data_IF_987857468725
#
_entry.id   IF_987857468725
#
_cell.length_a   1.000
_cell.length_b   1.000
_cell.length_c   1.000
_cell.angle_alpha   90.00
_cell.angle_beta   90.00
_cell.angle_gamma   90.00
#
_symmetry.space_group_name_H-M   'P 1'
#
loop_
_entity.id
_entity.type
_entity.pdbx_description
1 polymer ?
#
# COMPACT_ATOMS: atom_id res chain seq x y z
N UNK A 1 -3.73 47.08 72.26
CA UNK A 1 -5.21 47.70 71.89
C UNK A 1 -5.10 48.65 70.42
N UNK A 2 -5.95 48.40 69.71
CA UNK A 2 -6.35 48.91 68.58
C UNK A 2 -5.59 50.40 67.74
N UNK A 3 -5.44 50.53 66.38
CA UNK A 3 -6.49 49.74 65.44
C UNK A 3 -6.01 50.14 64.10
N UNK A 4 -6.06 49.40 63.03
CA UNK A 4 -6.07 49.46 61.99
C UNK A 4 -5.85 50.89 61.03
N UNK A 5 -5.47 50.99 60.05
CA UNK A 5 -5.83 51.08 58.40
C UNK A 5 -5.41 51.25 57.52
N UNK A 6 -6.39 50.46 56.65
CA UNK A 6 -5.73 49.83 55.37
C UNK A 6 -5.06 51.05 54.01
N UNK A 7 -4.35 50.79 53.15
CA UNK A 7 -4.54 50.86 51.93
C UNK A 7 -4.03 49.84 51.12
N UNK A 8 -4.76 49.39 50.03
CA UNK A 8 -4.70 48.21 48.39
C UNK A 8 -3.62 48.76 48.14
N UNK A 9 -3.17 47.36 47.58
CA UNK A 9 -2.38 47.06 46.05
C UNK A 9 -2.70 45.25 45.81
N UNK A 10 -3.84 45.34 44.97
CA UNK A 10 -4.39 43.58 44.48
C UNK A 10 -3.56 43.80 43.39
N UNK A 11 -2.38 43.04 43.54
CA UNK A 11 -2.00 42.56 42.13
C UNK A 11 -2.32 41.03 41.87
N UNK A 12 -3.53 41.08 40.77
CA UNK A 12 -4.03 39.94 39.91
C UNK A 12 -2.53 39.81 39.04
N UNK A 13 -2.27 38.54 39.16
CA UNK A 13 -1.42 37.55 38.62
C UNK A 13 -2.24 36.66 37.25
N UNK A 14 -2.76 37.26 36.44
CA UNK A 14 -3.29 36.42 35.36
C UNK A 14 -2.63 35.31 34.95
N UNK A 15 -2.46 34.11 35.67
CA UNK A 15 -2.16 32.99 35.19
C UNK A 15 -2.90 32.65 34.30
N UNK A 16 -2.27 33.04 32.11
CA UNK A 16 -3.11 31.98 31.49
C UNK A 16 -2.01 31.14 31.41
N UNK A 17 -2.83 30.12 31.82
CA UNK A 17 -2.92 28.48 30.96
C UNK A 17 -2.31 28.27 29.29
N UNK A 18 -1.04 28.61 29.21
CA UNK A 18 -0.34 27.85 27.68
C UNK A 18 -0.38 26.39 28.20
N UNK A 19 -1.46 25.96 27.37
CA UNK A 19 -1.48 24.71 27.11
C UNK A 19 -0.25 24.64 26.13
N UNK A 20 0.90 23.64 26.51
CA UNK A 20 1.68 23.27 25.22
C UNK A 20 0.90 21.79 25.06
N UNK A 21 0.68 22.03 23.25
CA UNK A 21 -0.19 20.90 22.37
C UNK A 21 1.41 20.69 22.02
N UNK A 22 1.65 19.25 22.04
CA UNK A 22 2.93 18.79 22.00
C UNK A 22 2.12 17.85 20.66
N UNK A 23 2.24 18.75 19.53
CA UNK A 23 1.80 17.76 17.92
C UNK A 23 3.17 16.63 17.87
N UNK A 24 3.22 15.56 18.34
CA UNK A 24 3.92 14.54 18.12
C UNK A 24 3.63 14.10 16.40
N UNK A 25 4.30 14.77 15.90
CA UNK A 25 4.74 14.30 14.18
C UNK A 25 5.15 12.89 14.48
N UNK A 26 4.82 11.91 13.88
CA UNK A 26 4.80 10.38 14.41
C UNK A 26 5.74 10.22 12.67
N UNK A 27 6.79 10.24 12.80
CA UNK A 27 7.92 10.07 11.95
C UNK A 27 7.41 8.96 11.02
N UNK A 28 6.69 8.76 9.51
CA UNK A 28 6.39 7.67 8.64
C UNK A 28 7.88 7.49 8.41
N UNK A 29 8.55 5.76 8.11
CA UNK A 29 9.64 6.15 7.67
C UNK A 29 9.70 4.88 6.24
N UNK A 30 9.27 5.60 5.02
CA UNK A 30 9.25 5.22 3.98
C UNK A 30 11.21 3.89 3.86
N UNK A 31 9.90 2.95 3.41
CA UNK A 31 11.35 1.86 3.02
C UNK A 31 11.32 1.70 1.78
N UNK A 32 10.40 1.05 0.89
CA UNK A 32 10.54 1.22 -0.31
C UNK A 32 9.50 2.29 -1.16
N UNK A 33 9.80 3.04 -2.01
CA UNK A 33 8.95 3.95 -3.12
C UNK A 33 9.38 3.11 -4.45
N UNK A 34 8.42 3.07 -4.85
CA UNK A 34 8.16 3.38 -6.65
C UNK A 34 7.35 4.13 -7.39
N UNK A 35 7.48 5.46 -7.87
CA UNK A 35 6.21 6.02 -8.61
C UNK A 35 6.53 6.18 -9.99
N UNK A 36 7.87 5.29 -10.52
CA UNK A 36 7.79 5.00 -12.50
C UNK A 36 8.13 6.60 -12.08
N UNK A 37 8.96 7.81 -12.11
CA UNK A 37 8.82 9.28 -12.90
C UNK A 37 10.57 8.68 -13.42
N UNK A 38 10.97 7.67 -13.09
CA UNK A 38 12.22 7.51 -13.50
C UNK A 38 12.89 6.54 -14.77
N UNK A 39 11.43 5.69 -14.80
CA UNK A 39 11.51 4.40 -15.12
C UNK A 39 10.98 3.22 -14.70
N UNK A 40 11.50 2.24 -15.21
CA UNK A 40 11.12 0.86 -14.29
C UNK A 40 12.49 0.04 -14.49
N UNK A 41 13.50 0.53 -13.97
CA UNK A 41 14.99 0.21 -13.62
C UNK A 41 14.93 -0.71 -12.16
N UNK A 42 15.41 -1.94 -12.33
CA UNK A 42 15.45 -3.12 -11.50
C UNK A 42 13.97 -3.95 -11.23
N UNK A 43 12.75 -3.93 -12.09
CA UNK A 43 11.82 -4.47 -12.67
C UNK A 43 12.13 -5.42 -13.19
N UNK A 44 12.16 -7.32 -12.96
CA UNK A 44 12.05 -7.84 -13.94
C UNK A 44 10.79 -8.79 -14.01
N UNK A 45 10.97 -9.05 -15.97
CA UNK A 45 9.70 -9.81 -16.13
C UNK A 45 9.38 -11.37 -15.65
N UNK A 46 8.67 -11.53 -14.83
CA UNK A 46 8.93 -12.91 -14.38
C UNK A 46 7.43 -13.91 -15.20
N UNK A 47 6.86 -13.46 -15.34
CA UNK A 47 5.48 -14.46 -16.15
C UNK A 47 5.10 -13.86 -17.11
N UNK A 48 3.86 -14.19 -18.28
CA UNK A 48 3.08 -13.65 -18.83
C UNK A 48 3.86 -13.13 -20.44
N UNK A 49 2.88 -13.05 -21.65
CA UNK A 49 3.41 -12.65 -22.30
C UNK A 49 3.22 -10.70 -22.60
N UNK A 50 4.36 -10.42 -22.30
CA UNK A 50 4.46 -8.66 -22.36
C UNK A 50 4.71 -8.04 -23.53
N UNK A 51 3.98 -7.12 -24.13
CA UNK A 51 4.55 -6.62 -25.53
C UNK A 51 4.90 -5.13 -24.92
N UNK A 52 4.27 -4.68 -24.18
CA UNK A 52 4.86 -2.77 -24.21
C UNK A 52 4.91 -2.34 -22.60
N UNK A 53 5.88 -3.16 -22.17
CA UNK A 53 6.17 -2.25 -20.83
C UNK A 53 6.79 -0.93 -20.93
N UNK A 54 6.42 -0.35 -20.43
CA UNK A 54 6.69 1.64 -20.84
C UNK A 54 6.53 2.66 -19.53
N UNK A 55 6.85 3.79 -19.02
CA UNK A 55 6.12 4.64 -18.23
C UNK A 55 5.72 5.24 -19.51
N UNK A 56 4.42 6.14 -19.22
CA UNK A 56 3.56 7.09 -19.81
C UNK A 56 3.08 8.26 -19.05
N UNK A 57 2.95 9.24 -19.90
CA UNK A 57 2.77 10.48 -19.36
C UNK A 57 0.84 11.09 -19.10
N UNK A 58 0.32 10.23 -20.40
CA UNK A 58 -1.22 10.55 -20.02
C UNK A 58 -2.41 9.73 -19.39
N UNK A 59 -2.12 8.75 -18.53
CA UNK A 59 -2.44 8.67 -17.07
C UNK A 59 -1.32 8.19 -16.47
N UNK A 60 -1.60 9.00 -15.38
CA UNK A 60 -0.53 8.95 -14.26
C UNK A 60 -2.00 9.65 -13.13
N UNK A 61 -0.97 8.72 -11.73
CA UNK A 61 -2.05 9.78 -10.28
C UNK A 61 -1.40 10.54 -10.08
N UNK A 62 0.20 10.69 -9.13
CA UNK A 62 0.89 11.07 -8.91
C UNK A 62 2.24 11.56 -9.74
N UNK A 63 2.36 12.80 -10.00
CA UNK A 63 3.94 12.77 -10.84
C UNK A 63 3.26 12.84 -12.01
N UNK A 64 4.13 12.55 -13.23
CA UNK A 64 3.81 13.04 -15.07
C UNK A 64 4.02 11.44 -15.44
N UNK A 65 4.22 10.44 -14.66
CA UNK A 65 4.53 9.06 -15.11
C UNK A 65 4.03 7.86 -14.42
N UNK A 66 3.22 7.22 -15.48
CA UNK A 66 2.93 5.65 -14.45
C UNK A 66 3.63 4.49 -15.80
N UNK A 67 3.55 3.56 -14.76
CA UNK A 67 3.85 2.31 -15.59
C UNK A 67 2.81 1.87 -16.25
N UNK A 68 3.28 1.41 -17.65
CA UNK A 68 1.92 0.73 -18.09
C UNK A 68 2.63 -0.19 -18.82
N UNK A 69 1.76 -1.93 -18.52
CA UNK A 69 1.67 -3.13 -18.68
C UNK A 69 0.61 -3.41 -19.84
N UNK A 70 0.99 -3.86 -21.40
CA UNK A 70 0.33 -4.64 -21.74
C UNK A 70 0.93 -6.20 -22.01
N UNK A 71 -0.13 -6.99 -21.76
CA UNK A 71 0.46 -8.30 -21.77
C UNK A 71 -0.86 -9.37 -22.90
N UNK A 72 -0.53 -10.14 -22.84
CA UNK A 72 -1.52 -11.42 -23.52
C UNK A 72 -1.70 -12.49 -22.89
N UNK A 73 -2.81 -13.44 -22.27
CA UNK A 73 -2.48 -14.51 -21.33
C UNK A 73 -2.73 -15.67 -22.49
N UNK A 74 -1.28 -16.41 -21.98
CA UNK A 74 -1.44 -17.59 -22.43
C UNK A 74 -1.13 -18.84 -21.00
N UNK A 75 -1.15 -18.22 -20.27
CA UNK A 75 -0.88 -18.51 -18.91
C UNK A 75 -1.95 -17.73 -17.64
N UNK A 76 -1.88 -18.25 -16.35
CA UNK A 76 -2.40 -17.65 -15.20
C UNK A 76 -2.64 -16.49 -15.08
N UNK A 77 -1.04 -15.34 -15.62
CA UNK A 77 -0.47 -14.25 -16.11
C UNK A 77 -0.70 -13.67 -17.31
N UNK A 78 -1.69 -12.49 -17.69
CA UNK A 78 -0.59 -11.49 -19.00
C UNK A 78 0.37 -11.23 -18.73
N UNK A 79 1.15 -10.55 -17.49
CA UNK A 79 2.09 -10.30 -17.16
C UNK A 79 2.53 -10.07 -16.05
N UNK A 80 3.60 -10.44 -15.09
CA UNK A 80 3.75 -10.33 -13.94
C UNK A 80 5.54 -9.55 -14.37
N UNK A 81 5.70 -8.35 -13.62
CA UNK A 81 6.84 -7.51 -13.68
C UNK A 81 7.21 -7.99 -11.85
N UNK A 82 8.48 -7.69 -11.81
CA UNK A 82 8.60 -8.19 -10.20
C UNK A 82 9.99 -7.27 -10.13
N UNK A 83 9.89 -6.56 -8.29
CA UNK A 83 11.33 -5.81 -7.80
C UNK A 83 11.86 -7.03 -6.77
N UNK A 84 12.70 -7.20 -6.30
CA UNK A 84 13.61 -8.00 -5.55
C UNK A 84 13.31 -7.05 -4.01
N UNK A 85 13.48 -7.12 -3.01
CA UNK A 85 13.19 -7.00 -1.63
C UNK A 85 13.91 -7.41 -0.65
N UNK A 86 14.28 -6.46 0.43
CA UNK A 86 14.89 -7.43 1.25
C UNK A 86 13.97 -6.70 2.75
N UNK A 87 12.70 -6.36 2.95
CA UNK A 87 11.94 -5.75 4.74
C UNK A 87 11.79 -6.56 4.96
N UNK A 88 11.85 -6.42 6.51
CA UNK A 88 11.31 -6.97 7.69
C UNK A 88 9.71 -6.70 7.76
N UNK A 89 8.83 -7.65 8.01
CA UNK A 89 7.59 -7.65 8.25
C UNK A 89 7.53 -7.54 9.84
N UNK A 90 7.17 -6.36 9.81
CA UNK A 90 6.94 -5.84 11.47
C UNK A 90 4.80 -5.67 11.50
N UNK A 91 4.89 -5.38 13.31
CA UNK A 91 3.42 -5.15 13.12
C UNK A 91 2.94 -3.89 12.44
N UNK A 92 3.68 -2.93 12.48
CA UNK A 92 3.40 -1.31 11.81
C UNK A 92 3.92 -1.28 9.86
N UNK A 93 4.04 -2.36 9.18
CA UNK A 93 4.51 -2.02 7.87
C UNK A 93 3.08 -2.45 7.14
N UNK A 94 3.35 -1.11 6.58
CA UNK A 94 1.95 -0.75 5.97
C UNK A 94 2.56 -1.16 4.39
N UNK A 95 1.13 -1.24 3.32
CA UNK A 95 1.58 -1.35 2.39
C UNK A 95 0.28 -0.62 1.67
N UNK A 96 0.98 0.80 0.19
CA UNK A 96 0.49 1.80 -0.34
C UNK A 96 -0.09 1.03 -1.88
N UNK A 97 -0.82 1.30 -2.23
CA UNK A 97 -0.63 1.38 -3.93
C UNK A 97 -1.23 1.66 -4.70
N UNK A 98 -1.27 2.07 -5.77
CA UNK A 98 -2.12 2.52 -6.70
C UNK A 98 -2.26 1.68 -8.46
N UNK A 99 -3.30 1.25 -8.77
CA UNK A 99 -3.25 1.21 -10.12
C UNK A 99 -4.31 1.66 -11.22
N UNK A 100 -4.47 1.44 -12.13
CA UNK A 100 -5.22 1.94 -13.44
C UNK A 100 -5.69 1.17 -14.33
N UNK A 101 -7.07 0.89 -14.85
CA UNK A 101 -7.52 0.11 -15.59
C UNK A 101 -8.52 0.75 -16.88
N UNK A 102 -8.42 1.19 -18.05
CA UNK A 102 -9.47 1.55 -19.15
C UNK A 102 -10.23 0.61 -18.70
N UNK A 103 -10.68 -0.16 -18.74
CA UNK A 103 -11.85 -1.11 -19.42
C UNK A 103 -11.71 -2.29 -18.53
N UNK A 104 -12.94 -2.86 -17.65
CA UNK A 104 -12.74 -4.24 -17.28
C UNK A 104 -12.56 -5.44 -18.55
N UNK A 105 -11.73 -5.43 -18.97
CA UNK A 105 -11.21 -6.48 -20.24
C UNK A 105 -10.13 -7.42 -19.30
N UNK A 106 -9.36 -6.84 -18.60
CA UNK A 106 -8.45 -7.35 -18.26
C UNK A 106 -9.25 -9.12 -16.59
N UNK A 107 -8.35 -9.53 -16.43
CA UNK A 107 -9.54 -10.25 -15.19
C UNK A 107 -9.05 -9.62 -13.79
N UNK A 108 -7.96 -9.94 -13.47
CA UNK A 108 -7.51 -8.71 -12.60
C UNK A 108 -6.27 -7.93 -12.93
N UNK A 109 -6.17 -6.94 -11.88
CA UNK A 109 -5.27 -6.08 -12.24
C UNK A 109 -4.60 -6.18 -10.25
N UNK A 110 -3.38 -5.98 -10.17
CA UNK A 110 -3.48 -5.54 -8.34
C UNK A 110 -1.44 -5.71 -8.46
N UNK A 111 -1.09 -6.26 -7.07
CA UNK A 111 0.34 -6.33 -6.26
C UNK A 111 -0.02 -7.78 -5.61
N UNK A 112 1.41 -8.40 -5.74
CA UNK A 112 1.88 -9.32 -5.06
C UNK A 112 2.40 -9.49 -4.51
N UNK A 113 3.06 -10.05 -2.98
CA UNK A 113 3.79 -9.87 -2.22
C UNK A 113 4.18 -11.37 -2.01
N UNK A 114 5.82 -11.42 -2.50
CA UNK A 114 6.38 -13.05 -1.98
C UNK A 114 7.18 -12.74 -0.73
N UNK A 115 7.14 -13.97 0.62
CA UNK A 115 7.33 -13.66 1.55
C UNK A 115 8.54 -14.70 1.88
N UNK A 116 9.54 -14.66 2.91
CA UNK A 116 10.76 -15.69 2.82
C UNK A 116 10.54 -16.82 3.00
N UNK A 117 9.33 -17.09 3.94
CA UNK A 117 8.60 -18.22 3.84
C UNK A 117 8.14 -19.04 2.77
N UNK A 118 8.11 -18.29 1.65
CA UNK A 118 7.24 -18.81 0.31
C UNK A 118 6.25 -18.63 0.50
N UNK A 119 5.65 -18.51 1.01
CA UNK A 119 4.00 -17.39 1.45
C UNK A 119 3.85 -16.20 0.73
N UNK A 120 2.62 -15.96 0.30
CA UNK A 120 2.24 -15.21 -0.83
C UNK A 120 0.82 -14.30 -0.68
N UNK A 121 1.04 -13.16 -0.57
CA UNK A 121 -0.11 -12.36 -0.28
C UNK A 121 -0.62 -11.54 -2.10
N UNK A 122 -2.15 -11.82 -2.29
CA UNK A 122 -2.19 -11.07 -3.35
C UNK A 122 -3.48 -9.54 -3.43
N UNK A 123 -3.20 -8.79 -3.86
CA UNK A 123 -4.08 -7.81 -3.59
C UNK A 123 -4.13 -6.51 -4.85
N UNK A 124 -5.49 -7.07 -4.93
CA UNK A 124 -5.84 -6.96 -6.91
C UNK A 124 -8.01 -7.32 -6.58
N UNK A 125 -7.81 -5.94 -7.56
CA UNK A 125 -9.61 -6.43 -8.51
C UNK A 125 -9.57 -7.31 -9.19
N UNK A 126 -10.54 -8.19 -9.06
CA UNK A 126 -10.97 -8.92 -10.27
C UNK A 126 -12.15 -8.34 -10.65
N UNK A 127 -12.00 -8.83 -12.20
CA UNK A 127 -13.41 -8.35 -13.06
C UNK A 127 -13.84 -9.13 -13.35
N UNK A 128 -13.37 -10.24 -13.43
CA UNK A 128 -14.17 -11.63 -14.57
C UNK A 128 -13.17 -12.87 -13.61
N UNK A 129 -14.37 -13.91 -12.87
CA UNK A 129 -13.63 -15.06 -12.86
C UNK A 129 -13.75 -14.95 -11.41
N UNK A 130 -13.43 -16.26 -10.70
CA UNK A 130 -13.25 -16.79 -9.45
C UNK A 130 -11.70 -16.70 -9.04
N UNK A 131 -11.01 -16.64 -8.01
CA UNK A 131 -10.14 -17.24 -7.65
C UNK A 131 -10.27 -17.83 -6.48
N UNK A 132 -9.20 -19.36 -6.68
CA UNK A 132 -9.09 -20.42 -6.21
C UNK A 132 -7.82 -20.06 -4.88
N UNK A 133 -8.36 -20.19 -3.80
CA UNK A 133 -7.39 -20.09 -2.74
C UNK A 133 -6.73 -21.28 -2.77
N UNK A 134 -5.16 -21.00 -2.72
CA UNK A 134 -4.51 -22.19 -1.68
C UNK A 134 -3.76 -22.05 -0.98
N UNK A 135 -3.32 -22.85 -0.31
CA UNK A 135 -2.36 -22.88 1.08
C UNK A 135 -1.58 -22.45 1.49
N UNK A 136 -1.28 -21.97 0.11
CA UNK A 136 0.12 -20.96 0.52
C UNK A 136 0.38 -19.16 -0.05
N UNK A 137 -1.20 -19.10 -0.49
CA UNK A 137 -1.64 -17.44 -0.50
C UNK A 137 -2.65 -17.22 0.41
N UNK A 138 -2.91 -15.71 0.47
CA UNK A 138 -4.07 -15.32 0.95
C UNK A 138 -4.23 -14.08 -0.34
N UNK A 139 -5.35 -13.50 -0.19
CA UNK A 139 -6.16 -12.42 -1.36
C UNK A 139 -6.84 -11.63 -0.54
N UNK A 140 -6.51 -10.37 -0.82
CA UNK A 140 -7.23 -8.90 -0.49
C UNK A 140 -8.62 -8.49 -1.86
N UNK A 141 -9.05 -9.02 -2.17
CA UNK A 141 -9.95 -8.37 -3.52
C UNK A 141 -10.80 -7.80 -2.94
N UNK A 142 -10.16 -6.43 -3.91
CA UNK A 142 -11.16 -5.22 -4.38
C UNK A 142 -12.43 -5.34 -5.17
N UNK A 143 -13.33 -5.37 -4.27
CA UNK A 143 -14.87 -4.99 -5.35
C UNK A 143 -15.21 -3.99 -6.00
N UNK A 144 -16.05 -4.34 -6.82
CA UNK A 144 -16.85 -3.19 -7.34
C UNK A 144 -15.90 -1.61 -8.12
N UNK A 145 -15.04 -1.75 -8.20
CA UNK A 145 -14.09 -1.02 -8.81
C UNK A 145 -14.75 -0.55 -10.20
N UNK A 146 -14.95 0.97 -10.23
CA UNK A 146 -15.08 1.78 -11.51
C UNK A 146 -13.80 1.75 -12.74
N UNK A 147 -14.10 1.44 -13.87
CA UNK A 147 -13.43 1.86 -14.64
C UNK A 147 -12.82 3.17 -15.18
N UNK A 148 -11.52 3.40 -15.61
CA UNK A 148 -10.93 4.68 -16.02
C UNK A 148 -10.53 5.98 -14.87
N UNK A 149 -10.89 5.64 -13.47
CA UNK A 149 -10.53 6.31 -12.50
C UNK A 149 -9.31 5.19 -11.56
N UNK A 150 -8.20 5.85 -10.97
CA UNK A 150 -7.32 5.16 -10.03
C UNK A 150 -7.81 4.77 -8.87
N UNK A 151 -7.48 3.84 -8.22
CA UNK A 151 -7.90 3.13 -7.66
C UNK A 151 -6.29 2.83 -6.14
N UNK A 152 -6.88 3.69 -5.05
CA UNK A 152 -5.83 3.42 -4.03
C UNK A 152 -5.74 3.03 -3.23
N UNK A 153 -5.52 1.86 -2.65
CA UNK A 153 -5.30 0.97 -1.38
C UNK A 153 -4.21 0.87 -0.55
N UNK A 154 -4.43 0.98 0.75
CA UNK A 154 -3.27 0.79 2.34
C UNK A 154 -4.41 -0.04 2.51
N UNK A 155 -2.88 -1.27 3.00
CA UNK A 155 -3.39 -2.49 3.77
C UNK A 155 -2.11 -2.38 4.72
N UNK A 156 -2.43 -3.07 5.99
CA UNK A 156 -1.12 -3.65 6.96
C UNK A 156 -1.15 -4.87 6.81
N UNK A 157 0.23 -5.13 6.09
CA UNK A 157 0.77 -6.66 5.85
C UNK A 157 0.72 -7.05 6.69
N UNK A 158 1.11 -7.23 8.34
CA UNK A 158 1.60 -7.82 8.93
C UNK A 158 -0.37 -8.56 9.48
N UNK A 159 -0.82 -7.66 9.09
CA UNK A 159 -2.11 -7.77 9.91
C UNK A 159 -2.99 -8.50 8.87
N UNK A 160 -2.64 -8.81 7.49
CA UNK A 160 -3.51 -9.34 6.54
C UNK A 160 -2.70 -10.97 6.77
N UNK A 161 -1.64 -11.14 6.70
CA UNK A 161 -0.31 -12.16 7.06
C UNK A 161 -0.99 -13.26 8.05
N UNK A 162 -1.01 -12.30 9.29
CA UNK A 162 -1.31 -12.96 10.51
C UNK A 162 -2.53 -13.76 11.05
N UNK A 163 -3.77 -12.89 10.15
CA UNK A 163 -4.89 -13.43 9.82
C UNK A 163 -4.74 -14.51 9.08
N UNK A 164 -4.30 -14.68 7.75
CA UNK A 164 -4.35 -15.81 6.75
C UNK A 164 -3.64 -17.26 7.48
N UNK A 165 -2.23 -16.96 8.51
CA UNK A 165 -1.73 -18.24 8.94
C UNK A 165 -1.28 -18.23 10.07
N UNK A 166 -2.07 -17.57 11.10
CA UNK A 166 -2.32 -17.75 12.30
C UNK A 166 -1.13 -16.98 13.17
N UNK A 167 -0.18 -16.96 12.79
CA UNK A 167 1.48 -16.21 13.11
C UNK A 167 2.07 -16.12 12.10
N UNK A 168 2.77 -14.75 12.37
CA UNK A 168 3.82 -13.87 12.00
C UNK A 168 5.67 -14.31 12.34
N UNK A 169 6.35 -15.40 11.64
CA UNK A 169 7.11 -16.06 11.98
C UNK A 169 8.32 -14.44 12.49
N UNK A 170 9.26 -14.22 13.51
CA UNK A 170 10.00 -13.23 14.07
C UNK A 170 10.77 -12.43 12.94
N UNK A 171 11.04 -13.09 12.25
CA UNK A 171 12.25 -13.35 11.05
C UNK A 171 11.92 -12.92 9.41
N UNK A 172 10.67 -12.78 9.50
CA UNK A 172 9.82 -13.29 8.28
C UNK A 172 10.25 -11.68 7.50
N UNK A 173 10.25 -11.75 6.11
CA UNK A 173 10.71 -10.96 5.16
C UNK A 173 10.01 -10.89 4.00
N UNK A 174 9.76 -9.62 3.61
CA UNK A 174 9.08 -9.24 2.22
C UNK A 174 10.36 -9.40 1.02
N UNK A 175 10.29 -10.35 0.25
CA UNK A 175 11.50 -11.00 -0.28
C UNK A 175 10.95 -10.44 -1.94
N UNK A 176 9.96 -9.74 -2.57
CA UNK A 176 9.70 -8.86 -3.86
C UNK A 176 8.15 -8.49 -3.30
N UNK A 177 7.87 -7.87 -4.68
CA UNK A 177 6.64 -6.80 -4.60
C UNK A 177 6.68 -6.95 -6.42
N UNK A 178 5.31 -7.42 -6.62
CA UNK A 178 5.26 -7.92 -7.87
C UNK A 178 4.27 -6.89 -8.63
N UNK A 179 4.10 -6.29 -9.94
CA UNK A 179 2.80 -5.98 -10.97
C UNK A 179 2.11 -7.09 -11.62
N UNK A 180 0.97 -7.14 -11.24
CA UNK A 180 0.31 -8.37 -11.87
C UNK A 180 -0.63 -7.80 -12.56
N UNK A 181 -1.20 -8.27 -13.79
CA UNK A 181 -2.26 -8.49 -14.76
C UNK A 181 -2.47 -9.98 -15.54
N UNK A 182 -4.11 -10.42 -14.82
CA UNK A 182 -4.41 -11.42 -15.00
C UNK A 182 -5.62 -11.81 -16.16
N UNK A 183 -4.91 -12.99 -16.71
CA UNK A 183 -6.41 -13.90 -17.56
C UNK A 183 -5.87 -15.03 -17.51
N UNK A 184 -6.59 -15.40 -16.07
CA UNK A 184 -6.94 -17.01 -15.97
C UNK A 184 -7.40 -17.86 -16.64
N UNK A 185 -8.48 -17.33 -17.53
CA UNK A 185 -8.80 -18.25 -18.47
C UNK A 185 -8.59 -17.97 -20.21
N UNK A 186 -7.49 -17.60 -20.10
CA UNK A 186 -6.63 -18.16 -21.49
C UNK A 186 -8.04 -17.11 -22.53
N UNK A 187 -8.05 -16.04 -22.28
CA UNK A 187 -9.25 -15.11 -23.69
C UNK A 187 -8.42 -14.60 -24.33
N UNK A 188 -7.15 -14.52 -24.12
CA UNK A 188 -5.87 -14.13 -25.73
C UNK A 188 -6.68 -12.78 -25.69
N UNK A 189 -7.08 -12.13 -25.20
CA UNK A 189 -7.07 -10.20 -25.18
C UNK A 189 -5.83 -9.84 -24.86
N UNK A 190 -5.44 -8.77 -25.60
CA UNK A 190 -4.67 -7.70 -24.74
C UNK A 190 -5.32 -7.39 -23.51
N UNK A 191 -4.36 -7.19 -22.50
CA UNK A 191 -4.71 -6.97 -21.29
C UNK A 191 -4.11 -5.83 -21.04
N UNK A 192 -4.38 -4.57 -20.59
CA UNK A 192 -3.47 -2.78 -20.36
C UNK A 192 -3.94 -2.96 -18.68
N UNK A 193 -3.06 -2.58 -18.06
CA UNK A 193 -3.01 -2.36 -16.69
C UNK A 193 -2.05 -0.86 -16.59
N UNK A 194 -2.48 0.33 -15.81
CA UNK A 194 -0.89 1.08 -15.51
C UNK A 194 -0.81 0.83 -13.69
N UNK A 195 0.25 1.40 -13.38
CA UNK A 195 0.70 1.17 -12.13
C UNK A 195 1.69 2.40 -11.80
N UNK A 196 0.92 3.29 -11.12
CA UNK A 196 1.85 4.57 -10.83
C UNK A 196 2.62 4.67 -9.48
N UNK A 197 1.95 4.36 -7.86
CA UNK A 197 2.79 4.26 -6.60
C UNK A 197 2.29 3.47 -6.44
N UNK A 198 3.85 3.14 -5.89
CA UNK A 198 3.80 2.19 -4.60
C UNK A 198 4.67 2.08 -3.31
N UNK A 199 4.07 1.98 -2.17
CA UNK A 199 5.63 2.25 -0.98
C UNK A 199 4.74 1.36 -0.25
N UNK A 200 6.06 1.08 0.40
CA UNK A 200 6.24 -0.24 1.70
C UNK A 200 6.77 0.85 3.00
N UNK A 201 6.17 1.39 3.87
CA UNK A 201 6.67 2.21 4.76
C UNK A 201 6.11 1.66 6.23
N UNK A 202 7.16 1.99 7.09
CA UNK A 202 6.58 1.38 8.83
C UNK A 202 6.69 2.73 9.50
N UNK A 203 5.61 2.69 10.59
CA UNK A 203 4.81 3.54 11.29
C UNK A 203 5.73 3.42 12.70
N UNK A 204 6.76 4.81 13.00
CA UNK A 204 7.26 4.36 14.59
C UNK A 204 5.79 3.90 15.55
N UNK A 205 6.09 2.87 16.29
CA UNK A 205 5.43 2.61 17.26
C UNK A 205 5.26 3.27 18.41
N UNK A 206 5.92 4.49 18.37
CA UNK A 206 5.85 5.42 19.51
C UNK A 206 4.38 6.25 18.99
N UNK A 207 3.60 5.83 18.36
CA UNK A 207 2.00 6.19 18.63
C UNK A 207 1.40 6.10 19.56
N UNK A 208 1.20 6.15 20.71
CA UNK A 208 0.50 5.43 21.81
C UNK A 208 -0.82 4.83 21.35
N UNK A 209 -1.75 4.19 21.39
CA UNK A 209 -3.23 3.92 21.90
C UNK A 209 -4.22 5.22 21.62
N UNK A 210 -4.61 5.30 20.59
CA UNK A 210 -5.68 5.96 19.97
C UNK A 210 -7.25 5.97 21.61
N UNK A 211 -6.84 6.64 22.39
CA UNK A 211 -8.14 6.83 23.17
C UNK A 211 -9.01 7.77 22.82
N UNK A 212 -9.83 7.40 22.32
CA UNK A 212 -11.22 8.73 22.28
C UNK A 212 -11.65 8.98 23.03
N UNK A 213 -11.25 9.82 24.00
CA UNK A 213 -11.96 10.70 25.08
C UNK A 213 -13.27 11.43 24.13
N UNK A 214 -14.33 10.65 24.42
CA UNK A 214 -15.69 11.52 24.57
C UNK A 214 -15.76 12.58 25.08
N UNK A 215 -15.61 14.27 24.57
CA UNK A 215 -16.05 15.06 25.65
C UNK A 215 -17.39 15.44 24.61
#
# INVERSE_FOLDING_TARGET
MKNLRRISLVFLLFISSNFISMVFCSAQQNIFIEDFETGYDGWERTNGKIFFPRTQKFIAYEGNYAFRMTGRGNQGYSGRFEHPLDIPLLPNTTFEFAYYFLWKRVSYIGYQIEFSDGKIGDYFSLFYGMFVNISVAYVVQYKLESSRTWHVHQVNLYDDYENAFISVPSDLRITSVSLIIGDPYFSNKFQTGFFDSITIFQDDEKGGKFQVNHV
#
